data_IF_422492804010
#
_entry.id   IF_422492804010
#
_cell.length_a   1.000
_cell.length_b   1.000
_cell.length_c   1.000
_cell.angle_alpha   90.00
_cell.angle_beta   90.00
_cell.angle_gamma   90.00
#
_symmetry.space_group_name_H-M   'P 1'
#
loop_
_entity.id
_entity.type
_entity.pdbx_description
1 polymer ?
#
# COMPACT_ATOMS: atom_id res chain seq x y z
N UNK A 1 -3.22 -40.12 -29.92
CA UNK A 1 -3.96 -38.55 -30.47
C UNK A 1 -4.43 -38.08 -29.54
N UNK A 2 -3.92 -36.88 -29.11
CA UNK A 2 -4.50 -35.66 -28.67
C UNK A 2 -4.99 -34.60 -28.81
N UNK A 3 -6.33 -35.08 -29.16
CA UNK A 3 -7.27 -33.81 -28.96
C UNK A 3 -6.74 -32.63 -27.68
N UNK A 4 -5.96 -31.86 -28.29
CA UNK A 4 -5.24 -30.99 -27.66
C UNK A 4 -6.33 -29.95 -27.69
N UNK A 5 -7.37 -29.72 -27.14
CA UNK A 5 -8.33 -28.56 -26.89
C UNK A 5 -7.10 -27.53 -27.14
N UNK A 6 -7.31 -27.16 -28.03
CA UNK A 6 -6.29 -25.46 -28.72
C UNK A 6 -7.27 -24.63 -27.95
N UNK A 7 -7.00 -23.83 -26.64
CA UNK A 7 -7.51 -22.35 -26.04
C UNK A 7 -7.78 -21.57 -27.14
N UNK A 8 -8.91 -21.07 -27.80
CA UNK A 8 -9.60 -19.74 -28.43
C UNK A 8 -9.66 -18.84 -27.67
N UNK A 9 -8.93 -18.00 -27.24
CA UNK A 9 -9.05 -16.63 -26.69
C UNK A 9 -10.58 -16.26 -27.27
N UNK A 10 -11.45 -15.36 -25.93
CA UNK A 10 -12.59 -15.10 -27.06
C UNK A 10 -12.08 -13.77 -27.31
N UNK A 11 -13.47 -12.88 -28.26
CA UNK A 11 -13.21 -11.48 -29.10
C UNK A 11 -12.76 -10.80 -27.89
N UNK A 12 -13.85 -11.14 -26.37
CA UNK A 12 -14.01 -9.74 -25.72
C UNK A 12 -13.54 -10.28 -24.58
N UNK A 13 -12.77 -10.50 -23.68
CA UNK A 13 -12.10 -10.75 -22.49
C UNK A 13 -13.12 -10.21 -21.69
N UNK A 14 -14.02 -11.01 -20.27
CA UNK A 14 -14.48 -10.96 -19.28
C UNK A 14 -13.83 -11.45 -18.41
N UNK A 15 -13.43 -10.78 -17.10
CA UNK A 15 -13.36 -11.15 -15.87
C UNK A 15 -14.55 -12.30 -14.78
N UNK A 16 -14.03 -13.59 -14.94
CA UNK A 16 -14.24 -14.30 -14.04
C UNK A 16 -13.80 -14.69 -12.57
N UNK A 17 -14.84 -14.98 -11.72
CA UNK A 17 -13.87 -14.88 -10.56
C UNK A 17 -13.24 -16.60 -10.48
N UNK A 18 -14.06 -17.37 -10.52
CA UNK A 18 -13.48 -18.70 -11.07
C UNK A 18 -12.03 -19.09 -11.61
N UNK A 19 -11.88 -18.27 -12.01
CA UNK A 19 -10.59 -18.00 -12.59
C UNK A 19 -9.40 -18.10 -12.53
N UNK A 20 -9.26 -17.15 -11.24
CA UNK A 20 -8.58 -16.87 -10.71
C UNK A 20 -7.94 -17.70 -9.09
N UNK A 21 -8.36 -18.78 -9.19
CA UNK A 21 -8.33 -19.50 -8.21
C UNK A 21 -8.37 -19.12 -6.49
N UNK A 22 -7.21 -19.53 -5.88
CA UNK A 22 -7.34 -19.07 -4.41
C UNK A 22 -7.16 -17.72 -4.33
N UNK A 23 -6.46 -17.18 -4.87
CA UNK A 23 -6.36 -15.52 -5.32
C UNK A 23 -6.95 -14.42 -5.99
N UNK A 24 -8.46 -15.28 -6.32
CA UNK A 24 -9.57 -14.18 -6.79
C UNK A 24 -9.79 -12.88 -6.51
N UNK A 25 -10.13 -13.01 -5.14
CA UNK A 25 -10.61 -11.91 -3.99
C UNK A 25 -9.93 -11.24 -4.35
N UNK A 26 -8.45 -10.96 -4.46
CA UNK A 26 -7.59 -9.93 -4.14
C UNK A 26 -7.08 -9.15 -4.98
N UNK A 27 -7.78 -9.49 -6.18
CA UNK A 27 -7.65 -8.97 -7.49
C UNK A 27 -8.15 -8.45 -8.12
N UNK A 28 -8.66 -7.66 -9.06
CA UNK A 28 -10.16 -7.02 -9.88
C UNK A 28 -9.26 -6.62 -11.27
N UNK A 29 -10.09 -6.40 -12.31
CA UNK A 29 -9.55 -5.95 -13.81
C UNK A 29 -10.37 -4.51 -13.38
N UNK A 30 -11.75 -4.18 -12.86
CA UNK A 30 -12.17 -3.10 -12.93
C UNK A 30 -12.09 -2.01 -11.45
N UNK A 31 -11.98 -0.62 -12.11
CA UNK A 31 -11.41 0.29 -10.50
C UNK A 31 -12.74 0.71 -10.32
N UNK A 32 -12.85 1.39 -9.03
CA UNK A 32 -13.90 1.67 -8.32
C UNK A 32 -14.50 0.52 -7.15
N UNK A 33 -15.43 1.05 -6.35
CA UNK A 33 -15.87 0.54 -5.39
C UNK A 33 -16.84 -0.61 -5.67
N UNK A 34 -16.38 -1.82 -5.09
CA UNK A 34 -17.84 -2.93 -5.00
C UNK A 34 -18.75 -2.96 -4.21
N UNK A 35 -18.57 -2.02 -2.64
CA UNK A 35 -19.44 -2.07 -1.95
C UNK A 35 -19.20 -0.67 -1.05
N UNK A 36 -20.57 -0.35 -0.47
CA UNK A 36 -20.31 0.84 0.48
C UNK A 36 -20.02 0.26 2.05
N UNK A 37 -18.94 1.05 1.79
CA UNK A 37 -18.69 1.01 3.24
C UNK A 37 -17.66 1.75 4.22
N UNK A 38 -17.46 2.91 4.73
CA UNK A 38 -16.52 3.72 5.64
C UNK A 38 -15.54 3.19 5.85
N UNK A 39 -14.16 3.52 6.06
CA UNK A 39 -13.56 3.01 6.74
C UNK A 39 -13.33 4.16 8.46
N UNK A 40 -12.83 3.00 9.38
CA UNK A 40 -12.92 3.72 10.58
C UNK A 40 -11.77 4.88 10.81
N UNK A 41 -11.81 5.46 11.70
CA UNK A 41 -11.19 6.55 12.34
C UNK A 41 -10.83 6.88 13.50
N UNK A 42 -9.68 6.62 13.73
CA UNK A 42 -9.23 6.75 15.59
C UNK A 42 -9.25 8.13 16.19
N UNK A 43 -8.47 8.64 17.15
CA UNK A 43 -8.17 9.88 17.34
C UNK A 43 -6.57 10.10 16.93
N UNK A 44 -5.80 9.34 16.55
CA UNK A 44 -4.38 9.93 16.10
C UNK A 44 -4.31 10.47 14.86
N UNK A 45 -3.35 11.23 14.51
CA UNK A 45 -3.34 11.98 13.21
C UNK A 45 -2.86 10.41 12.30
N UNK A 46 -2.19 9.69 12.37
CA UNK A 46 -1.66 9.10 11.23
C UNK A 46 -3.21 7.39 11.37
N UNK A 47 -3.44 7.60 10.31
CA UNK A 47 -4.76 6.49 10.21
C UNK A 47 -4.05 5.13 9.19
N UNK A 48 -3.49 4.50 9.78
CA UNK A 48 -3.03 2.86 8.69
C UNK A 48 -3.81 1.49 7.97
N UNK A 49 -4.11 1.78 7.07
CA UNK A 49 -4.96 0.84 6.91
C UNK A 49 -4.57 -0.54 6.13
N UNK A 50 -4.25 -1.88 7.15
CA UNK A 50 -3.02 -2.80 6.62
C UNK A 50 -3.79 -3.88 7.01
N UNK A 51 -2.61 -4.88 6.61
CA UNK A 51 -3.00 -6.29 6.88
C UNK A 51 -1.45 -6.90 7.60
N UNK A 52 -1.30 -7.45 8.77
CA UNK A 52 0.22 -8.34 8.48
C UNK A 52 0.40 -8.99 7.29
N UNK A 53 0.75 -8.21 6.32
CA UNK A 53 1.57 -8.78 5.28
C UNK A 53 2.96 -8.50 5.06
N UNK A 54 3.80 -8.72 4.51
CA UNK A 54 5.35 -7.69 4.40
C UNK A 54 5.52 -6.68 4.05
N UNK A 55 4.85 -6.16 3.10
CA UNK A 55 4.41 -4.88 3.10
C UNK A 55 3.78 -4.39 3.93
N UNK A 56 2.80 -4.59 5.05
CA UNK A 56 2.44 -3.97 5.37
C UNK A 56 3.33 -3.90 7.08
N UNK A 57 3.57 -4.75 7.42
CA UNK A 57 4.91 -4.88 8.41
C UNK A 57 6.26 -3.60 8.19
N UNK A 58 6.16 -3.86 7.14
CA UNK A 58 7.53 -2.62 7.07
C UNK A 58 6.92 -0.80 7.63
N UNK A 59 5.52 -0.34 7.49
CA UNK A 59 5.00 0.18 7.77
C UNK A 59 4.75 0.97 9.34
N UNK A 60 4.42 -0.35 10.05
CA UNK A 60 4.26 -0.92 11.08
C UNK A 60 5.36 -0.29 12.13
N UNK A 61 6.49 -1.38 11.76
CA UNK A 61 8.09 -1.03 12.09
C UNK A 61 8.44 0.15 11.99
N UNK A 62 8.27 0.92 10.78
CA UNK A 62 8.70 3.03 10.67
C UNK A 62 8.31 3.43 11.56
N UNK A 63 6.37 3.07 11.97
CA UNK A 63 5.76 4.48 12.63
C UNK A 63 6.67 3.57 14.63
N UNK A 64 6.93 2.33 14.87
CA UNK A 64 7.22 2.18 16.04
C UNK A 64 8.61 2.38 16.28
N UNK A 65 9.39 2.28 15.38
CA UNK A 65 10.87 2.85 15.46
C UNK A 65 10.54 4.67 15.31
N UNK A 66 10.27 5.28 14.86
CA UNK A 66 10.11 6.91 14.98
C UNK A 66 9.02 6.96 16.08
N UNK A 67 7.98 6.19 16.58
CA UNK A 67 7.86 6.61 18.34
C UNK A 67 8.98 6.52 19.62
N UNK A 68 9.92 5.19 18.97
CA UNK A 68 11.38 4.70 20.10
C UNK A 68 12.28 6.28 19.65
N UNK A 69 11.83 6.91 18.80
CA UNK A 69 12.99 8.00 18.81
C UNK A 69 12.61 9.43 19.16
N UNK A 70 11.62 9.03 19.78
CA UNK A 70 10.68 10.60 20.72
C UNK A 70 9.76 11.08 19.72
N UNK A 71 9.34 10.78 18.62
CA UNK A 71 8.33 11.33 17.44
C UNK A 71 6.83 10.99 17.89
N UNK A 72 6.18 12.02 19.22
CA UNK A 72 5.03 11.18 19.45
C UNK A 72 3.71 11.61 18.48
N UNK A 73 4.21 12.27 17.21
CA UNK A 73 3.05 12.54 16.31
C UNK A 73 3.41 11.16 15.23
N UNK A 74 3.66 10.72 15.51
CA UNK A 74 3.90 9.19 14.70
C UNK A 74 2.87 8.26 15.55
N UNK A 75 2.18 8.58 16.80
CA UNK A 75 1.26 7.58 16.94
C UNK A 75 0.21 7.66 16.05
N UNK A 76 -0.69 6.39 15.57
CA UNK A 76 -1.39 5.86 14.53
C UNK A 76 -2.24 4.80 15.00
N UNK A 77 -3.31 5.02 14.98
CA UNK A 77 -4.32 3.88 14.91
C UNK A 77 -4.59 2.81 13.66
N UNK A 78 -4.21 1.62 13.96
CA UNK A 78 -4.28 0.51 12.94
C UNK A 78 -5.36 0.05 12.64
N UNK A 79 -6.24 -0.20 11.81
CA UNK A 79 -7.10 -0.50 11.13
C UNK A 79 -7.00 -1.35 10.16
N UNK A 80 -7.07 -3.28 10.85
CA UNK A 80 -7.09 -4.22 9.65
C UNK A 80 -7.98 -4.45 8.23
N UNK A 81 -7.50 -4.63 7.05
CA UNK A 81 -8.07 -4.54 6.35
C UNK A 81 -8.24 -6.29 5.65
N UNK A 82 -9.52 -7.06 6.18
CA UNK A 82 -9.65 -8.36 4.97
C UNK A 82 -9.05 -8.18 3.65
N UNK A 83 -8.36 -8.50 3.21
CA UNK A 83 -8.53 -8.89 1.80
C UNK A 83 -8.97 -10.19 1.34
N UNK A 84 -9.56 -10.85 1.58
CA UNK A 84 -9.99 -12.30 1.40
C UNK A 84 -11.16 -12.14 1.42
N UNK A 85 -11.74 -11.19 2.26
CA UNK A 85 -13.39 -11.21 2.32
C UNK A 85 -13.38 -9.38 1.53
N UNK A 86 -12.73 -9.02 0.54
CA UNK A 86 -12.50 -7.59 -0.38
C UNK A 86 -12.53 -6.78 0.15
N UNK A 87 -12.58 -6.28 1.73
CA UNK A 87 -12.54 -5.07 2.02
C UNK A 87 -11.65 -4.05 1.61
N UNK A 88 -10.77 -4.45 0.68
CA UNK A 88 -9.77 -3.43 0.29
C UNK A 88 -10.82 -2.97 -1.09
N UNK A 89 -11.81 -3.10 -1.67
CA UNK A 89 -13.00 -2.62 -2.33
C UNK A 89 -13.86 -2.12 -2.11
N UNK A 90 -13.94 -1.46 -0.67
CA UNK A 90 -15.24 -0.70 -0.14
C UNK A 90 -15.01 0.55 -0.42
N UNK A 91 -15.85 1.11 -0.57
CA UNK A 91 -16.04 3.27 -1.13
C UNK A 91 -15.22 3.85 -0.44
N UNK A 92 -15.06 3.32 1.07
CA UNK A 92 -13.74 4.12 1.97
C UNK A 92 -13.02 3.57 1.56
N UNK A 93 -11.92 2.49 1.80
CA UNK A 93 -10.74 1.81 1.13
C UNK A 93 -10.43 2.61 -0.25
N UNK A 94 -10.90 2.44 -1.00
CA UNK A 94 -10.80 2.62 -2.77
C UNK A 94 -10.77 4.63 -2.68
N UNK A 95 -11.48 5.03 -1.61
CA UNK A 95 -11.40 6.60 -1.10
C UNK A 95 -9.67 7.23 -0.79
N UNK A 96 -9.60 6.19 -0.16
CA UNK A 96 -7.90 6.23 0.27
C UNK A 96 -7.06 5.94 -1.05
N UNK A 97 -7.08 4.58 -0.83
CA UNK A 97 -6.25 4.10 -2.00
C UNK A 97 -7.24 3.46 -3.72
N UNK A 98 -6.78 4.32 -4.37
CA UNK A 98 -8.10 3.68 -5.94
C UNK A 98 -7.76 2.82 -6.00
N UNK A 99 -6.15 2.07 -5.93
CA UNK A 99 -5.45 0.64 -6.30
C UNK A 99 -5.98 -0.10 -5.66
N UNK A 100 -6.79 0.13 -5.06
CA UNK A 100 -7.28 -1.11 -3.73
C UNK A 100 -6.30 -1.84 -3.24
N UNK A 101 -5.15 -1.60 -2.92
CA UNK A 101 -4.01 -2.76 -1.96
C UNK A 101 -3.56 -1.73 -0.83
N UNK A 102 -3.37 -3.02 0.09
CA UNK A 102 -2.38 -2.71 1.15
C UNK A 102 -1.02 -2.36 1.31
N UNK A 103 -0.62 -1.87 2.19
CA UNK A 103 -0.93 -0.96 3.21
C UNK A 103 -1.32 0.79 2.39
N UNK A 104 -2.30 1.24 3.01
CA UNK A 104 -2.38 2.77 2.96
C UNK A 104 -2.30 3.36 4.11
N UNK A 105 -2.21 4.34 4.20
CA UNK A 105 -2.20 5.69 5.02
C UNK A 105 -2.53 7.02 4.71
N UNK A 106 -3.39 7.21 5.76
CA UNK A 106 -4.49 8.91 6.06
C UNK A 106 -3.69 9.15 6.48
N UNK A 107 -2.60 10.66 6.73
CA UNK A 107 -2.18 11.09 7.10
C UNK A 107 -3.02 12.46 7.42
N UNK A 108 -3.63 12.80 8.84
CA UNK A 108 -4.74 14.00 8.87
C UNK A 108 -3.78 15.16 10.23
N UNK A 109 -2.52 15.00 10.27
CA UNK A 109 -1.85 15.76 10.85
C UNK A 109 -2.00 17.62 10.43
N UNK A 110 -2.14 17.33 9.58
CA UNK A 110 -1.92 18.56 8.52
C UNK A 110 -3.74 19.45 8.26
N UNK A 111 -4.01 20.82 8.04
CA UNK A 111 -4.70 21.25 7.54
C UNK A 111 -5.81 20.57 6.44
N UNK A 112 -4.78 19.53 5.68
CA UNK A 112 -6.13 18.66 4.97
C UNK A 112 -5.42 17.22 5.06
N UNK A 113 -6.36 16.26 5.03
CA UNK A 113 -5.30 15.15 4.80
C UNK A 113 -4.65 14.84 3.69
N UNK A 114 -3.70 13.86 4.05
CA UNK A 114 -2.68 13.17 3.01
C UNK A 114 -3.06 11.81 3.20
N UNK A 115 -3.18 11.41 1.97
CA UNK A 115 -3.45 9.81 1.05
C UNK A 115 -2.26 9.26 0.54
N UNK A 116 -1.67 8.73 1.50
CA UNK A 116 -0.32 7.96 0.59
C UNK A 116 -0.63 6.12 0.74
N UNK A 117 -0.63 5.96 -0.47
CA UNK A 117 -0.01 4.60 -0.32
C UNK A 117 1.03 3.68 -1.64
N UNK A 118 1.11 2.82 -1.41
CA UNK A 118 2.22 2.01 -2.10
C UNK A 118 3.35 1.88 -0.82
N UNK A 119 3.41 0.93 -0.12
CA UNK A 119 4.33 0.18 0.92
C UNK A 119 5.88 1.66 1.21
N UNK A 120 6.84 1.47 -0.23
CA UNK A 120 7.85 2.34 -0.34
C UNK A 120 7.69 4.06 -0.13
N UNK A 121 6.32 4.44 -0.50
CA UNK A 121 5.95 5.89 -0.66
C UNK A 121 5.31 6.41 0.57
N UNK A 122 4.72 5.36 1.45
CA UNK A 122 4.92 5.21 2.72
C UNK A 122 5.73 6.06 3.56
N UNK A 123 6.83 5.14 3.36
CA UNK A 123 7.86 4.75 4.30
C UNK A 123 8.51 6.08 3.59
N UNK A 124 9.21 6.83 2.45
CA UNK A 124 9.65 8.01 2.15
C UNK A 124 8.91 9.37 3.05
N UNK A 125 7.61 9.30 2.94
CA UNK A 125 6.69 9.99 3.25
C UNK A 125 6.15 10.59 4.65
N UNK A 126 6.68 9.47 5.70
CA UNK A 126 6.83 9.29 6.92
C UNK A 126 8.59 9.76 7.51
N UNK A 127 9.95 9.45 6.57
CA UNK A 127 10.85 9.76 6.36
C UNK A 127 10.53 11.39 6.29
N UNK A 128 10.15 11.76 5.51
CA UNK A 128 10.69 13.22 5.17
C UNK A 128 9.70 14.33 6.07
N UNK A 129 8.48 13.36 6.16
CA UNK A 129 7.76 13.73 7.79
C UNK A 129 8.80 14.73 9.02
N UNK A 130 9.05 12.88 9.57
CA UNK A 130 9.92 13.34 10.93
C UNK A 130 11.11 13.58 10.17
N UNK A 131 11.81 13.82 9.46
CA UNK A 131 13.48 14.00 9.13
C UNK A 131 13.98 12.82 9.79
N UNK A 132 13.88 11.67 9.90
CA UNK A 132 14.35 10.21 10.53
C UNK A 132 14.30 9.13 9.03
N UNK A 133 15.42 8.32 9.22
CA UNK A 133 15.74 6.88 8.14
C UNK A 133 16.02 7.51 6.80
N UNK A 134 15.90 8.74 6.71
CA UNK A 134 16.31 9.13 5.06
C UNK A 134 18.44 8.80 4.81
N UNK A 135 18.76 8.19 3.63
CA UNK A 135 20.21 8.40 3.77
C UNK A 135 20.46 9.14 3.65
N UNK A 136 21.83 9.34 4.60
CA UNK A 136 22.76 10.45 4.43
C UNK A 136 23.18 10.66 3.13
N UNK A 137 23.16 12.08 2.59
CA UNK A 137 24.37 11.85 0.82
C UNK A 137 25.46 11.59 1.72
N UNK A 138 25.53 10.37 1.31
CA UNK A 138 27.02 9.37 1.36
C UNK A 138 26.62 9.18 -0.50
N UNK A 139 28.06 9.41 -1.28
CA UNK A 139 28.55 8.59 -2.35
C UNK A 139 27.69 7.67 -2.92
N UNK A 140 26.14 7.36 -2.21
CA UNK A 140 25.61 6.25 -2.86
C UNK A 140 24.23 6.05 -2.58
N UNK A 141 23.18 7.21 -3.36
CA UNK A 141 21.77 6.79 -3.17
C UNK A 141 21.14 5.29 -3.70
N UNK A 142 20.80 4.69 -2.67
CA UNK A 142 19.96 3.63 -3.22
C UNK A 142 18.38 4.10 -3.01
N UNK A 143 18.13 4.27 -4.28
CA UNK A 143 16.67 4.54 -4.61
C UNK A 143 15.38 3.69 -4.48
N UNK A 144 14.55 3.58 -3.81
CA UNK A 144 13.57 2.01 -3.20
C UNK A 144 12.35 2.36 -4.01
N UNK A 145 12.01 2.27 -5.55
CA UNK A 145 11.02 2.53 -5.74
C UNK A 145 9.99 0.90 -5.86
N UNK A 146 9.01 1.07 -5.45
CA UNK A 146 8.67 0.01 -5.86
C UNK A 146 8.96 -1.71 -5.17
N UNK A 147 9.82 -1.71 -3.88
CA UNK A 147 10.90 -2.99 -3.94
C UNK A 147 11.64 -3.48 -4.73
N UNK A 148 11.98 -2.91 -6.03
CA UNK A 148 13.22 -2.90 -6.14
C UNK A 148 14.28 -1.95 -6.15
N UNK A 149 15.25 -1.99 -5.57
CA UNK A 149 16.70 -1.53 -5.32
C UNK A 149 17.65 -1.17 -6.75
N UNK A 150 17.31 0.14 -7.03
CA UNK A 150 17.72 0.53 -8.50
C UNK A 150 19.34 1.27 -8.07
N UNK A 151 20.32 0.68 -7.80
CA UNK A 151 21.96 1.54 -7.69
C UNK A 151 21.90 2.04 -8.96
N UNK A 152 21.90 3.26 -8.62
CA UNK A 152 22.04 4.78 -9.59
C UNK A 152 23.93 4.76 -9.76
N UNK A 153 24.46 4.93 -10.60
CA UNK A 153 25.70 5.08 -11.10
C UNK A 153 26.32 6.14 -10.30
N UNK A 154 27.72 6.67 -9.78
CA UNK A 154 28.61 7.47 -8.77
C UNK A 154 28.38 8.28 -10.16
N UNK A 155 28.01 9.59 -9.88
CA UNK A 155 28.46 10.61 -10.77
C UNK A 155 29.43 11.34 -10.77
N UNK A 156 30.76 10.93 -11.45
CA UNK A 156 32.20 10.92 -11.46
C UNK A 156 32.02 12.82 -11.80
N UNK A 157 32.88 13.54 -10.86
CA UNK A 157 33.00 15.15 -10.64
C UNK A 157 33.68 15.52 -12.22
#
# INVERSE_FOLDING_TARGET
>A
MSDENEYVPPTVWTWENESGGRFANINRPTAGAQSEKDLPLGDHPQQLYSLGTPNGVKVTIMLEELLELGEADAEYDAWLINIQEGAQFSSGFVGVNPNSKIPALLDRSGSKPVRVFESGAILLHLADKFGHFHAKPVDRVFHFVGGIGIKMPESTP
#
